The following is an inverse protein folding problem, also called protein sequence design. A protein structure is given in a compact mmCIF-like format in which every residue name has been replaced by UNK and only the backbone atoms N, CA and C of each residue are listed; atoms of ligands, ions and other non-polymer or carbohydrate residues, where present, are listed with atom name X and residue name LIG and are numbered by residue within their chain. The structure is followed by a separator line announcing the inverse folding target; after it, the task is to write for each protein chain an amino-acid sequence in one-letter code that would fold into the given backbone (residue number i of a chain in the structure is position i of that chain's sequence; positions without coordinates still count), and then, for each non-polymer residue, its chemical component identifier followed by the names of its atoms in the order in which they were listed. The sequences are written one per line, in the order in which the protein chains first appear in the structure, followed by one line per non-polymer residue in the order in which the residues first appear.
data_IF_408560653567
#
_entry.id   IF_408560653567
#
_cell.length_a   1.000
_cell.length_b   1.000
_cell.length_c   1.000
_cell.angle_alpha   90.00
_cell.angle_beta   90.00
_cell.angle_gamma   90.00
#
_symmetry.space_group_name_H-M   'P 1'
#
loop_
_entity.id
_entity.type
_entity.pdbx_description
1 polymer ?
#
# COMPACT_ATOMS: atom_id res chain seq x y z
N UNK A 1 -11.54 0.11 21.62
CA UNK A 1 -10.63 0.52 20.90
C UNK A 1 -10.82 0.19 19.22
N UNK A 2 -10.41 -1.20 19.13
CA UNK A 2 -10.68 -2.21 17.66
C UNK A 2 -11.74 -1.51 16.55
N UNK A 3 -13.31 -1.57 17.53
CA UNK A 3 -14.39 -1.49 17.27
C UNK A 3 -14.65 0.41 16.40
N UNK A 4 -13.97 1.06 17.52
CA UNK A 4 -13.75 2.55 17.24
C UNK A 4 -12.96 2.45 15.90
N UNK A 5 -11.82 2.00 15.34
CA UNK A 5 -10.79 2.44 14.18
C UNK A 5 -11.72 1.57 12.81
N UNK A 6 -12.57 0.32 13.17
CA UNK A 6 -13.19 -0.22 11.88
C UNK A 6 -14.79 0.56 11.61
N UNK A 7 -15.43 1.43 12.51
CA UNK A 7 -16.27 2.16 11.83
C UNK A 7 -15.91 2.96 10.71
N UNK A 8 -17.51 3.76 10.67
CA UNK A 8 -16.93 4.86 9.27
C UNK A 8 -17.34 5.95 10.44
N UNK A 9 -16.09 6.72 9.87
CA UNK A 9 -15.55 7.98 10.65
C UNK A 9 -16.14 9.21 9.34
N UNK A 10 -15.59 10.51 10.22
CA UNK A 10 -15.82 11.85 8.82
C UNK A 10 -14.96 11.51 8.29
N UNK A 11 -14.76 12.10 7.35
CA UNK A 11 -12.86 12.73 6.58
C UNK A 11 -11.91 12.61 7.25
N UNK A 12 -12.21 14.08 8.08
CA UNK A 12 -11.13 14.19 8.77
C UNK A 12 -10.41 13.18 9.90
N UNK A 13 -11.42 12.40 10.27
CA UNK A 13 -11.18 11.34 11.34
C UNK A 13 -9.84 9.88 10.78
N UNK A 14 -10.96 9.55 9.58
CA UNK A 14 -10.64 8.64 8.64
C UNK A 14 -9.16 9.27 7.84
N UNK A 15 -9.04 10.09 7.43
CA UNK A 15 -7.47 10.97 7.15
C UNK A 15 -5.91 10.75 8.12
N UNK A 16 -6.89 11.51 9.73
CA UNK A 16 -5.80 10.75 10.48
C UNK A 16 -5.59 9.06 10.49
N UNK A 17 -6.72 8.06 10.46
CA UNK A 17 -6.51 7.01 10.86
C UNK A 17 -5.54 6.39 9.37
N UNK A 18 -5.81 6.85 8.32
CA UNK A 18 -5.00 6.35 6.87
C UNK A 18 -3.45 7.15 7.15
N UNK A 19 -3.41 8.30 7.66
CA UNK A 19 -2.14 8.50 7.65
C UNK A 19 -1.39 8.07 8.90
N UNK A 20 -2.04 7.51 9.99
CA UNK A 20 -1.09 6.84 11.25
C UNK A 20 -1.08 5.34 10.60
N UNK A 21 -2.25 4.91 9.83
CA UNK A 21 -2.05 3.29 9.82
C UNK A 21 -0.75 3.03 8.60
N UNK A 22 -0.42 4.14 7.90
CA UNK A 22 0.50 3.63 6.66
C UNK A 22 1.68 4.13 6.90
N UNK A 23 2.18 5.56 8.15
CA UNK A 23 3.34 5.46 8.73
C UNK A 23 3.69 4.13 8.78
N UNK A 24 3.05 3.20 9.76
CA UNK A 24 3.82 1.93 10.02
C UNK A 24 4.16 1.41 8.94
N UNK A 25 3.92 1.73 7.89
CA UNK A 25 4.64 1.00 6.51
C UNK A 25 6.33 1.43 5.99
N UNK A 26 6.34 2.56 6.35
CA UNK A 26 7.41 3.28 6.37
C UNK A 26 8.63 2.67 7.59
N UNK A 27 8.52 1.78 8.87
CA UNK A 27 9.15 0.76 9.21
C UNK A 27 9.37 -0.55 9.07
N UNK A 28 8.75 -0.48 7.42
CA UNK A 28 8.87 -2.09 7.27
C UNK A 28 10.51 -2.28 6.45
N UNK A 29 10.99 -1.65 6.16
CA UNK A 29 12.36 -2.17 5.74
C UNK A 29 12.98 -2.48 6.94
N UNK A 30 12.97 -2.10 8.09
CA UNK A 30 13.63 -2.62 9.03
C UNK A 30 13.59 -4.32 9.57
N UNK A 31 12.09 -4.89 9.46
CA UNK A 31 12.12 -6.21 9.66
C UNK A 31 12.68 -6.76 8.39
N UNK A 32 12.62 -5.96 7.25
CA UNK A 32 13.40 -6.75 5.49
C UNK A 32 14.79 -6.96 5.90
N UNK A 33 15.26 -5.64 6.34
CA UNK A 33 17.02 -6.21 6.42
C UNK A 33 17.39 -6.88 7.39
N UNK A 34 16.82 -7.22 8.77
CA UNK A 34 17.02 -8.17 9.60
C UNK A 34 16.90 -9.73 9.33
N UNK A 35 15.92 -9.86 8.35
CA UNK A 35 15.78 -11.03 7.85
C UNK A 35 16.31 -11.09 6.92
N UNK A 36 16.86 -10.13 5.85
CA UNK A 36 18.20 -10.46 4.64
C UNK A 36 19.30 -11.03 5.33
N UNK A 37 19.94 -9.94 6.70
CA UNK A 37 20.70 -10.23 7.81
C UNK A 37 21.12 -11.97 7.93
N UNK A 38 19.98 -12.17 7.87
CA UNK A 38 20.03 -13.67 8.23
C UNK A 38 20.32 -14.88 7.16
N UNK A 39 20.66 -14.32 6.13
CA UNK A 39 20.62 -15.08 5.06
C UNK A 39 19.57 -15.26 4.06
N UNK A 40 18.44 -14.62 4.09
CA UNK A 40 16.81 -15.27 3.14
C UNK A 40 17.07 -14.13 1.90
N UNK A 41 17.05 -15.14 1.31
CA UNK A 41 16.96 -14.05 0.02
C UNK A 41 15.44 -13.00 -0.49
N UNK A 42 16.02 -11.97 -0.43
CA UNK A 42 14.54 -10.89 -0.84
C UNK A 42 13.03 -11.65 -1.05
N UNK A 43 13.18 -12.12 -2.11
CA UNK A 43 12.15 -12.58 -2.49
C UNK A 43 11.37 -13.68 -1.70
N UNK A 44 12.00 -14.21 -0.81
CA UNK A 44 11.29 -15.46 0.27
C UNK A 44 11.45 -14.50 1.29
N UNK A 45 11.94 -13.50 1.64
CA UNK A 45 11.29 -12.62 2.76
C UNK A 45 10.12 -11.91 2.32
N UNK A 46 9.62 -11.27 1.16
CA UNK A 46 8.86 -10.93 1.11
C UNK A 46 7.37 -12.26 0.56
N UNK A 47 7.58 -13.31 0.38
CA UNK A 47 6.98 -14.38 0.79
C UNK A 47 6.45 -14.76 2.15
N UNK A 48 7.52 -14.60 3.00
CA UNK A 48 7.00 -14.91 4.62
C UNK A 48 6.16 -13.73 5.17
N UNK A 49 6.74 -12.23 4.60
CA UNK A 49 5.63 -11.49 4.88
C UNK A 49 4.17 -10.95 4.27
N UNK A 50 4.27 -11.87 3.22
CA UNK A 50 2.54 -12.13 2.55
C UNK A 50 1.83 -13.62 3.18
N UNK A 51 2.20 -14.77 3.10
CA UNK A 51 1.94 -15.79 3.53
C UNK A 51 1.92 -15.80 5.17
N UNK A 52 2.73 -15.28 6.06
CA UNK A 52 2.17 -15.64 7.71
C UNK A 52 1.18 -14.38 8.18
N UNK A 53 0.99 -13.39 7.36
CA UNK A 53 -0.53 -12.83 8.07
C UNK A 53 -1.57 -13.89 7.83
N UNK A 54 -1.56 -14.30 6.21
CA UNK A 54 -2.74 -14.99 5.71
C UNK A 54 -3.38 -15.91 6.89
N UNK A 55 -2.79 -16.85 7.68
CA UNK A 55 -2.83 -17.26 8.66
C UNK A 55 -3.41 -17.15 9.92
N UNK A 56 -3.56 -16.07 10.67
CA UNK A 56 -4.23 -15.58 11.86
C UNK A 56 -5.15 -14.85 10.97
N UNK A 57 -5.79 -14.07 9.68
CA UNK A 57 -6.29 -13.59 9.56
C UNK A 57 -7.62 -14.89 8.42
N UNK A 58 -7.05 -15.83 8.06
CA UNK A 58 -7.90 -16.87 7.25
C UNK A 58 -8.43 -16.95 8.63
N UNK A 59 -8.08 -17.48 10.10
CA UNK A 59 -8.97 -18.05 11.41
C UNK A 59 -10.09 -16.98 11.40
N UNK A 60 -9.76 -15.77 11.59
CA UNK A 60 -10.57 -14.83 11.85
C UNK A 60 -12.15 -14.80 10.86
N UNK A 61 -11.84 -14.77 9.34
CA UNK A 61 -12.48 -14.87 8.52
C UNK A 61 -13.52 -16.66 8.17
N UNK A 62 -13.40 -17.11 8.66
CA UNK A 62 -13.92 -18.50 8.40
C UNK A 62 -15.45 -18.60 8.50
N UNK A 63 -15.63 -17.78 9.36
CA UNK A 63 -17.34 -17.54 9.46
C UNK A 63 -17.97 -16.90 8.37
N UNK A 64 -17.21 -15.57 8.33
CA UNK A 64 -17.55 -14.60 7.02
C UNK A 64 -17.44 -15.20 5.51
N UNK A 65 -16.69 -16.13 5.29
CA UNK A 65 -16.47 -16.66 3.73
C UNK A 65 -17.23 -17.31 3.30
N UNK A 66 -17.94 -18.08 4.24
CA UNK A 66 -19.35 -18.83 3.96
C UNK A 66 -20.51 -17.63 2.77
N UNK A 67 -20.39 -16.87 3.86
CA UNK A 67 -21.68 -16.03 3.79
C UNK A 67 -21.73 -14.78 2.88
N UNK A 68 -20.11 -14.92 2.48
CA UNK A 68 -19.56 -14.10 1.20
C UNK A 68 -19.17 -14.20 0.12
N UNK A 69 -20.00 -15.81 -0.54
CA UNK A 69 -19.43 -16.35 -1.00
C UNK A 69 -19.96 -15.81 -2.96
N UNK A 70 -21.34 -15.24 -2.93
CA UNK A 70 -21.56 -14.09 -3.85
C UNK A 70 -20.84 -13.01 -4.39
N UNK A 71 -19.73 -12.83 -3.16
CA UNK A 71 -18.79 -11.41 -3.83
C UNK A 71 -17.47 -11.83 -4.13
N UNK A 72 -16.65 -13.37 -4.57
CA UNK A 72 -15.71 -13.63 -4.46
C UNK A 72 -15.20 -13.20 -5.81
N UNK A 73 -15.39 -13.12 -6.77
CA UNK A 73 -15.36 -12.59 -7.64
C UNK A 73 -14.45 -10.54 -7.77
N UNK A 74 -15.04 -9.75 -6.86
CA UNK A 74 -14.96 -8.88 -6.34
C UNK A 74 -13.15 -8.88 -5.83
N UNK A 75 -13.45 -10.23 -4.34
CA UNK A 75 -12.00 -10.66 -3.69
C UNK A 75 -11.01 -11.04 -4.31
N UNK A 76 -11.55 -12.16 -5.45
CA UNK A 76 -10.48 -12.40 -6.44
C UNK A 76 -9.92 -10.98 -7.08
N UNK A 77 -10.62 -10.54 -7.84
CA UNK A 77 -10.17 -9.70 -8.46
C UNK A 77 -9.24 -8.62 -7.83
N UNK A 78 -9.82 -7.90 -6.86
CA UNK A 78 -9.12 -6.57 -5.91
C UNK A 78 -7.61 -7.63 -5.27
N UNK A 79 -7.89 -8.85 -5.13
CA UNK A 79 -6.54 -9.44 -4.10
C UNK A 79 -5.56 -9.94 -5.12
N UNK A 80 -5.71 -10.35 -6.43
CA UNK A 80 -5.01 -10.28 -7.54
C UNK A 80 -4.06 -8.98 -7.87
N UNK A 81 -5.12 -7.91 -8.00
CA UNK A 81 -4.78 -6.69 -8.59
C UNK A 81 -3.47 -6.26 -7.07
N UNK A 82 -3.86 -5.84 -5.88
CA UNK A 82 -3.27 -6.03 -4.69
C UNK A 82 -2.12 -6.31 -4.75
N UNK A 83 -2.21 -8.01 -4.98
CA UNK A 83 -0.98 -9.10 -4.62
C UNK A 83 -0.19 -9.06 -5.41
N UNK A 84 -0.42 -8.66 -6.63
CA UNK A 84 0.38 -8.62 -7.97
C UNK A 84 1.34 -7.53 -7.22
N UNK A 85 0.68 -6.28 -7.54
CA UNK A 85 0.79 -4.71 -7.00
C UNK A 85 2.61 -4.86 -5.41
N UNK A 86 2.66 -5.58 -5.04
CA UNK A 86 3.21 -6.15 -3.98
C UNK A 86 4.17 -6.96 -4.43
N UNK A 87 3.71 -7.77 -5.33
CA UNK A 87 5.17 -8.34 -6.03
C UNK A 87 5.81 -7.72 -6.60
N UNK A 88 5.29 -7.34 -7.69
CA UNK A 88 5.94 -6.56 -8.13
C UNK A 88 6.88 -5.15 -7.79
N UNK A 89 6.50 -4.72 -6.78
CA UNK A 89 7.08 -3.56 -5.89
C UNK A 89 8.26 -4.25 -5.69
N UNK A 90 7.77 -5.54 -4.35
CA UNK A 90 9.35 -6.34 -3.99
C UNK A 90 10.11 -6.58 -5.17
N UNK A 91 10.06 -6.74 -6.38
CA UNK A 91 10.69 -7.25 -7.47
C UNK A 91 11.48 -6.30 -7.77
N UNK A 92 10.81 -5.12 -7.76
CA UNK A 92 10.92 -3.67 -8.11
C UNK A 92 12.85 -3.88 -7.43
N UNK A 93 12.27 -3.48 -6.17
CA UNK A 93 13.20 -3.32 -4.93
C UNK A 93 14.37 -4.16 -4.83
N UNK A 94 14.64 -5.77 -5.59
CA UNK A 94 15.48 -6.81 -5.53
C UNK A 94 16.13 -5.80 -6.86
N UNK A 95 15.31 -5.95 -7.99
CA UNK A 95 15.91 -6.14 -9.48
C UNK A 95 16.40 -4.60 -10.16
N UNK A 96 15.79 -4.17 -9.48
CA UNK A 96 16.19 -2.39 -9.96
C UNK A 96 16.76 -1.09 -9.38
N UNK A 97 16.77 0.01 -9.21
CA UNK A 97 16.85 0.89 -8.38
C UNK A 97 15.51 0.91 -7.10
N UNK A 98 15.94 0.63 -6.40
CA UNK A 98 15.54 1.15 -5.23
C UNK A 98 14.39 2.61 -5.12
N UNK A 99 15.04 3.31 -5.12
CA UNK A 99 14.75 4.99 -5.02
C UNK A 99 14.04 5.26 -6.10
N UNK A 100 14.34 5.31 -7.56
CA UNK A 100 13.37 4.45 -8.79
C UNK A 100 12.19 3.39 -8.63
N UNK A 101 12.07 2.48 -8.22
CA UNK A 101 10.77 1.89 -7.81
C UNK A 101 10.09 2.15 -7.23
N UNK A 102 10.29 2.70 -5.62
CA UNK A 102 9.41 3.63 -4.85
C UNK A 102 8.87 4.88 -5.71
N UNK A 103 9.58 5.73 -6.38
CA UNK A 103 9.23 6.81 -6.85
C UNK A 103 8.28 6.44 -7.85
N UNK A 104 8.63 5.48 -8.91
CA UNK A 104 7.32 5.28 -10.02
C UNK A 104 6.14 4.44 -9.21
N UNK A 105 6.24 3.83 -8.06
CA UNK A 105 4.99 3.21 -7.26
C UNK A 105 4.69 4.44 -6.64
N UNK A 106 4.93 5.52 -6.34
CA UNK A 106 4.05 6.54 -5.48
C UNK A 106 3.75 7.64 -6.71
N UNK A 107 3.57 6.99 -8.25
CA UNK A 107 2.71 7.58 -8.92
C UNK A 107 1.14 7.06 -8.49
N UNK A 108 0.62 6.09 -8.15
CA UNK A 108 -0.41 5.76 -7.13
C UNK A 108 -1.43 6.36 -7.16
N UNK A 109 -1.38 7.81 -6.16
CA UNK A 109 -2.40 8.51 -6.31
C UNK A 109 -3.17 9.10 -7.46
N UNK A 110 -1.90 9.27 -8.28
CA UNK A 110 -2.24 9.98 -10.11
C UNK A 110 -3.22 8.75 -10.49
N UNK A 111 -2.66 7.75 -10.83
CA UNK A 111 -3.70 6.34 -11.05
C UNK A 111 -4.84 6.40 -10.29
N UNK A 112 -5.12 5.94 -8.99
CA UNK A 112 -6.23 5.91 -8.07
C UNK A 112 -7.43 7.12 -8.40
N UNK A 113 -6.55 8.42 -8.56
CA UNK A 113 -7.33 9.44 -8.91
C UNK A 113 -8.29 9.42 -10.39
N UNK A 114 -7.81 9.04 -11.30
CA UNK A 114 -7.60 8.94 -12.56
C UNK A 114 -8.58 7.62 -12.87
N UNK A 115 -8.32 6.78 -12.34
CA UNK A 115 -9.36 5.79 -12.54
C UNK A 115 -10.44 5.76 -11.72
N UNK A 116 -10.57 6.31 -10.16
CA UNK A 116 -12.03 6.79 -9.43
C UNK A 116 -12.62 7.96 -10.35
N UNK A 117 -11.89 8.87 -11.16
CA UNK A 117 -12.62 9.64 -11.84
C UNK A 117 -13.52 8.55 -12.86
N UNK A 118 -12.91 8.30 -13.79
CA UNK A 118 -13.55 6.93 -14.20
C UNK A 118 -14.58 5.77 -14.16
N UNK A 119 -14.11 5.22 -13.14
CA UNK A 119 -14.82 4.22 -13.07
C UNK A 119 -15.89 4.80 -11.73
N UNK A 120 -15.71 5.23 -10.78
CA UNK A 120 -16.38 5.84 -9.62
C UNK A 120 -17.40 7.08 -10.01
N UNK A 121 -17.01 7.83 -10.79
CA UNK A 121 -17.47 9.46 -11.20
C UNK A 121 -17.19 10.01 -10.22
N UNK A 122 -16.07 9.87 -9.36
CA UNK A 122 -15.38 10.96 -9.04
C UNK A 122 -14.94 12.37 -9.84
N UNK A 123 -15.26 13.23 -9.30
CA UNK A 123 -14.94 14.53 -9.85
C UNK A 123 -13.51 15.57 -8.81
N UNK A 124 -12.46 14.97 -9.27
CA UNK A 124 -11.48 15.92 -8.83
C UNK A 124 -10.88 17.04 -9.15
N UNK A 125 -10.85 17.70 -7.70
CA UNK A 125 -10.83 19.10 -8.49
C UNK A 125 -9.54 19.56 -8.61
N UNK A 126 -8.92 20.69 -8.61
CA UNK A 126 -7.94 21.52 -8.94
C UNK A 126 -7.18 21.06 -7.29
N UNK A 127 -7.77 22.11 -6.36
CA UNK A 127 -6.78 21.06 -5.36
C UNK A 127 -6.21 19.84 -4.93
N UNK A 128 -6.95 18.30 -5.62
CA UNK A 128 -6.44 17.37 -5.33
C UNK A 128 -5.65 17.27 -6.11
N UNK A 129 -5.59 17.63 -7.70
CA UNK A 129 -4.45 17.52 -8.46
C UNK A 129 -3.22 18.24 -8.48
N UNK A 130 -3.49 19.63 -7.44
CA UNK A 130 -2.35 20.34 -6.97
C UNK A 130 -1.42 19.38 -5.83
N UNK A 131 -2.52 18.94 -4.70
CA UNK A 131 -1.62 18.21 -3.83
C UNK A 131 -1.18 17.06 -4.38
N UNK A 132 -1.65 15.95 -5.60
CA UNK A 132 -0.84 15.10 -5.79
C UNK A 132 0.48 15.73 -6.71
N UNK A 133 0.18 16.39 -7.50
CA UNK A 133 1.47 16.97 -8.12
C UNK A 133 2.48 17.43 -7.09
N UNK A 134 2.71 18.42 -5.49
CA UNK A 134 2.98 18.63 -4.30
C UNK A 134 3.80 17.17 -3.94
N UNK A 135 2.90 16.33 -3.77
CA UNK A 135 3.27 15.35 -2.74
C UNK A 135 4.25 14.30 -3.69
N UNK A 136 4.07 14.15 -5.07
CA UNK A 136 5.03 13.84 -6.04
C UNK A 136 6.15 14.50 -5.81
N UNK A 137 6.36 15.56 -6.00
CA UNK A 137 7.68 16.52 -6.27
C UNK A 137 8.40 16.58 -4.99
N UNK A 138 7.26 16.56 -3.99
CA UNK A 138 7.67 15.82 -2.20
C UNK A 138 8.70 14.42 -2.27
N UNK A 139 8.16 13.70 -2.81
CA UNK A 139 8.72 11.90 -2.80
C UNK A 139 9.95 12.78 -3.25
N UNK A 140 10.17 12.81 -4.85
CA UNK A 140 10.80 13.45 -5.70
C UNK A 140 12.31 13.60 -4.75
N UNK A 141 12.45 15.01 -4.01
CA UNK A 141 13.17 15.32 -3.54
C UNK A 141 13.63 14.25 -2.23
N UNK A 142 12.51 13.77 -1.20
CA UNK A 142 13.60 12.40 -0.34
C UNK A 142 13.68 11.55 -1.08
N UNK A 143 13.61 11.00 -1.74
CA UNK A 143 13.94 9.66 -2.49
C UNK A 143 15.40 10.24 -3.28
N UNK A 144 15.99 11.51 -3.38
CA UNK A 144 17.04 12.05 -4.04
C UNK A 144 16.78 11.68 -5.50
N UNK A 145 15.61 11.51 -6.61
CA UNK A 145 15.40 11.33 -7.97
C UNK A 145 14.88 12.43 -8.51
N UNK A 146 15.52 12.42 -9.61
CA UNK A 146 14.99 13.76 -10.75
C UNK A 146 14.17 13.19 -11.97
N UNK A 147 13.14 13.40 -11.70
CA UNK A 147 12.10 12.57 -12.97
C UNK A 147 12.48 13.32 -14.14
N UNK A 148 13.16 14.07 -14.30
CA UNK A 148 13.12 15.19 -15.74
C UNK A 148 14.43 14.38 -16.57
N UNK A 149 15.21 13.83 -15.66
CA UNK A 149 16.64 13.37 -15.78
C UNK A 149 16.89 11.80 -15.90
N UNK A 150 15.81 11.41 -15.09
CA UNK A 150 15.87 10.02 -14.71
C UNK A 150 15.60 8.78 -16.47
N UNK A 151 16.18 8.11 -16.61
CA UNK A 151 16.64 7.33 -17.35
C UNK A 151 15.83 6.19 -17.44
N UNK A 152 14.47 5.58 -18.17
CA UNK A 152 13.96 4.53 -17.50
C UNK A 152 14.41 3.43 -18.26
N UNK A 153 14.71 2.56 -17.47
CA UNK A 153 15.03 0.97 -17.57
C UNK A 153 14.01 -0.11 -17.67
N UNK A 154 14.12 -1.05 -18.22
CA UNK A 154 12.98 -2.10 -18.59
C UNK A 154 12.76 -2.74 -17.44
N UNK A 155 13.03 -2.61 -15.80
CA UNK A 155 13.08 -3.25 -14.88
C UNK A 155 12.21 -2.17 -13.93
N UNK A 156 12.14 -0.68 -14.23
CA UNK A 156 11.87 0.27 -13.69
C UNK A 156 9.88 -0.15 -14.17
N UNK A 157 10.03 -0.35 -15.20
CA UNK A 157 8.19 -0.72 -15.19
C UNK A 157 7.70 -1.76 -14.02
N UNK A 158 8.39 -2.61 -12.94
CA UNK A 158 8.30 -3.00 -11.95
C UNK A 158 7.47 -2.21 -11.47
N UNK A 159 7.96 -1.35 -10.46
CA UNK A 159 7.84 -0.09 -9.99
C UNK A 159 5.84 0.76 -10.52
N UNK A 160 6.81 0.76 -11.88
CA UNK A 160 5.70 1.51 -12.53
C UNK A 160 4.34 0.37 -12.17
N UNK A 161 4.08 -0.01 -13.21
CA UNK A 161 3.12 -1.68 -12.82
C UNK A 161 2.38 -2.12 -11.83
N UNK A 162 2.76 -2.03 -10.52
CA UNK A 162 3.24 -2.00 -9.21
C UNK A 162 2.11 -0.50 -8.82
N UNK A 163 2.37 0.50 -9.13
CA UNK A 163 1.31 1.48 -8.78
C UNK A 163 -0.23 1.46 -9.76
N UNK A 164 0.13 0.80 -10.72
CA UNK A 164 -1.02 0.76 -11.18
C UNK A 164 -2.31 0.03 -11.27
N UNK A 165 -1.39 -2.03 -10.38
CA UNK A 165 -2.35 -2.92 -10.13
C UNK A 165 -2.95 -2.32 -8.28
N UNK A 166 -2.15 -1.74 -7.88
CA UNK A 166 -2.59 -1.27 -6.60
C UNK A 166 -3.68 0.04 -6.63
N UNK A 167 -3.68 0.62 -7.50
CA UNK A 167 -4.93 1.91 -7.58
C UNK A 167 -6.22 0.99 -8.27
N UNK A 168 -5.96 0.68 -9.80
CA UNK A 168 -7.17 -0.73 -9.55
C UNK A 168 -7.79 -1.14 -8.56
N UNK A 169 -6.97 -2.16 -7.85
CA UNK A 169 -7.58 -2.67 -6.91
C UNK A 169 -8.08 -2.12 -5.71
N UNK A 170 -7.45 -0.84 -5.45
CA UNK A 170 -7.98 0.44 -4.25
C UNK A 170 -9.35 0.64 -5.33
N UNK A 171 -9.63 0.95 -6.24
CA UNK A 171 -10.81 1.55 -6.97
C UNK A 171 -11.70 0.41 -6.71
N UNK A 172 -11.09 -1.04 -7.42
CA UNK A 172 -12.38 -2.02 -6.80
C UNK A 172 -13.14 -2.27 -5.71
N UNK A 173 -12.08 -2.21 -4.40
CA UNK A 173 -12.57 -1.65 -3.59
C UNK A 173 -13.64 -0.85 -2.91
N UNK A 174 -13.30 0.48 -3.50
CA UNK A 174 -14.14 1.47 -3.71
C UNK A 174 -15.43 1.79 -4.65
N UNK A 175 -15.59 0.67 -5.22
CA UNK A 175 -17.08 0.46 -6.24
C UNK A 175 -17.79 -0.69 -5.56
N UNK A 176 -17.45 -1.50 -4.52
CA UNK A 176 -17.94 -2.57 -3.74
C UNK A 176 -17.81 -1.93 -2.05
N UNK A 177 -18.41 -0.86 -1.95
CA UNK A 177 -18.07 -0.58 -0.05
C UNK A 177 -18.84 -1.63 0.89
N UNK A 178 -19.86 -2.66 0.32
CA UNK A 178 -20.38 -3.73 1.36
C UNK A 178 -19.76 -4.59 1.34
N UNK A 179 -18.93 -4.98 0.83
CA UNK A 179 -17.88 -6.04 0.94
C UNK A 179 -16.94 -6.22 2.29
N UNK A 180 -16.79 -7.53 3.14
CA UNK A 180 -16.06 -7.49 4.00
C UNK A 180 -14.56 -7.13 3.66
N UNK A 181 -14.21 -5.99 3.99
CA UNK A 181 -12.83 -5.51 4.24
C UNK A 181 -11.83 -6.65 4.89
N UNK A 182 -12.14 -7.45 5.63
CA UNK A 182 -11.41 -8.86 6.26
C UNK A 182 -10.59 -9.66 5.32
N UNK A 183 -12.05 -9.96 4.34
CA UNK A 183 -12.39 -10.97 3.28
C UNK A 183 -11.17 -10.83 2.33
N UNK A 184 -11.53 -9.24 1.83
CA UNK A 184 -10.98 -8.55 0.69
C UNK A 184 -9.41 -8.63 0.93
N UNK A 185 -9.02 -7.94 2.48
CA UNK A 185 -7.44 -7.87 2.90
C UNK A 185 -7.19 -9.44 3.19
N UNK A 186 -7.65 -10.52 3.13
CA UNK A 186 -7.43 -12.17 3.23
C UNK A 186 -6.94 -12.51 1.75
N UNK A 187 -7.78 -12.17 0.79
CA UNK A 187 -8.00 -12.27 -0.51
C UNK A 187 -6.32 -11.29 -1.19
N UNK A 188 -6.18 -10.86 -0.93
CA UNK A 188 -4.62 -10.33 -1.14
C UNK A 188 -3.26 -10.75 -0.97
N UNK A 189 -3.40 -11.52 0.60
CA UNK A 189 -2.43 -11.89 1.25
C UNK A 189 -1.93 -13.43 0.48
N UNK A 190 -3.89 -14.11 0.21
CA UNK A 190 -3.46 -15.37 -0.15
C UNK A 190 -3.17 -15.19 -1.73
N UNK A 191 -3.53 -14.08 -2.61
CA UNK A 191 -2.95 -14.05 -4.28
C UNK A 191 -1.65 -13.59 -4.11
N UNK A 192 -1.16 -12.73 -3.32
CA UNK A 192 0.21 -12.31 -2.95
C UNK A 192 1.38 -13.64 -2.99
N UNK A 193 0.80 -14.24 -1.97
CA UNK A 193 1.34 -15.74 -1.83
C UNK A 193 1.60 -16.27 -3.03
N UNK A 194 0.56 -16.33 -4.08
CA UNK A 194 0.44 -17.23 -4.64
C UNK A 194 1.21 -17.06 -6.23
N UNK A 195 0.96 -15.62 -6.51
CA UNK A 195 1.95 -14.83 -7.14
C UNK A 195 3.43 -15.10 -6.91
N UNK A 196 3.53 -14.84 -5.11
CA UNK A 196 4.87 -14.67 -5.13
C UNK A 196 5.40 -16.15 -5.17
N UNK A 197 5.11 -17.18 -5.09
CA UNK A 197 5.29 -18.79 -5.26
C UNK A 197 5.68 -18.92 -6.40
N UNK A 198 4.81 -17.93 -7.48
CA UNK A 198 5.38 -18.38 -9.09
C UNK A 198 6.16 -17.68 -9.91
N UNK A 199 6.18 -15.68 -8.99
CA UNK A 199 7.70 -15.42 -8.92
C UNK A 199 8.80 -16.28 -8.70
N UNK A 200 9.02 -17.03 -7.75
CA UNK A 200 10.13 -17.92 -7.13
C UNK A 200 10.02 -19.13 -8.12
N UNK A 201 9.67 -19.54 -8.10
CA UNK A 201 9.92 -20.60 -9.40
C UNK A 201 10.24 -20.33 -10.99
N UNK A 202 9.49 -19.45 -11.23
CA UNK A 202 10.10 -18.62 -12.54
C UNK A 202 11.85 -18.20 -12.57
N UNK A 203 12.23 -17.35 -11.80
CA UNK A 203 12.91 -17.02 -11.23
C UNK A 203 14.17 -17.80 -10.49
N UNK A 204 13.70 -18.94 -10.22
CA UNK A 204 14.72 -20.41 -10.10
C UNK A 204 15.48 -19.94 -8.74
N UNK A 205 15.21 -19.13 -7.87
CA UNK A 205 15.65 -18.89 -6.60
C UNK A 205 15.25 -19.83 -5.63
N UNK A 206 16.80 -20.39 -5.32
CA UNK A 206 16.62 -21.36 -4.21
C UNK A 206 15.64 -21.76 -3.02
N UNK A 207 15.42 -21.67 -2.29
CA UNK A 207 14.90 -21.91 -1.08
C UNK A 207 15.70 -22.14 0.02
N UNK A 208 15.57 -21.61 1.19
CA UNK A 208 16.60 -21.18 2.39
C UNK A 208 16.68 -22.69 3.23
N UNK A 209 17.39 -22.70 3.74
CA UNK A 209 17.55 -23.58 4.50
C UNK A 209 16.22 -23.65 5.58
N UNK A 210 15.99 -24.99 6.56
CA UNK A 210 14.59 -24.78 7.43
C UNK A 210 15.04 -24.69 8.42
N UNK A 211 16.42 -23.72 8.93
CA UNK A 211 16.23 -23.17 10.36
C UNK A 211 16.41 -21.61 9.63
N UNK A 212 17.05 -21.09 8.90
CA UNK A 212 16.57 -19.46 8.37
C UNK A 212 15.41 -19.61 7.74
N UNK A 213 14.48 -20.39 7.13
CA UNK A 213 13.01 -20.45 6.83
C UNK A 213 11.79 -20.07 8.14
N UNK A 214 12.33 -21.01 9.22
CA UNK A 214 11.71 -20.69 10.11
C UNK A 214 11.85 -19.39 11.17
N UNK A 215 13.12 -18.82 11.21
CA UNK A 215 13.11 -17.74 11.54
C UNK A 215 12.59 -16.13 10.62
N UNK A 216 12.84 -16.70 9.07
CA UNK A 216 11.58 -15.95 8.13
C UNK A 216 10.35 -15.75 8.58
N UNK A 217 9.79 -17.18 8.52
CA UNK A 217 8.27 -17.06 9.05
C UNK A 217 7.83 -16.82 10.25
N UNK A 218 8.93 -16.57 11.69
CA UNK A 218 8.80 -16.16 12.84
C UNK A 218 8.69 -14.36 12.74
N UNK A 219 9.54 -13.85 11.92
CA UNK A 219 9.56 -12.60 11.33
C UNK A 219 8.14 -12.00 10.40
N UNK A 220 7.98 -12.64 10.01
CA UNK A 220 7.14 -12.19 8.78
C UNK A 220 5.73 -12.19 9.68
N UNK A 221 5.48 -13.28 10.49
CA UNK A 221 3.95 -13.55 11.23
C UNK A 221 4.38 -12.00 11.69
N UNK A 222 5.29 -12.26 12.99
CA UNK A 222 5.13 -10.76 13.76
C UNK A 222 5.03 -9.48 13.47
N UNK A 223 6.17 -9.20 12.45
CA UNK A 223 6.07 -7.88 11.83
C UNK A 223 5.11 -7.50 10.97
N UNK A 224 4.87 -8.95 10.26
CA UNK A 224 3.46 -8.29 9.06
C UNK A 224 2.51 -8.82 9.33
N UNK A 225 2.03 -9.79 10.80
CA UNK A 225 1.11 -10.30 10.97
C UNK A 225 0.46 -9.23 11.96
N UNK A 226 1.30 -8.80 13.54
CA UNK A 226 1.02 -7.69 14.03
C UNK A 226 0.92 -6.52 14.21
N UNK A 227 1.78 -6.50 12.80
CA UNK A 227 2.07 -4.45 13.51
C UNK A 227 1.45 -4.08 11.58
N UNK A 228 1.93 -4.58 10.57
CA UNK A 228 1.25 -4.49 9.35
C UNK A 228 0.27 -4.41 8.96
N UNK A 229 -0.32 -5.75 9.03
CA UNK A 229 -1.68 -6.44 8.88
C UNK A 229 -2.91 -5.18 9.34
N UNK A 230 -2.54 -5.24 10.35
CA UNK A 230 -3.98 -3.88 11.34
C UNK A 230 -4.06 -2.97 10.48
N UNK A 231 -2.85 -2.25 10.01
CA UNK A 231 -2.77 -1.27 9.17
C UNK A 231 -2.99 -1.09 8.29
N UNK A 232 -3.03 -2.60 7.32
CA UNK A 232 -3.78 -2.87 5.96
C UNK A 232 -4.99 -2.89 6.31
N UNK A 233 -6.14 -3.89 7.12
CA UNK A 233 -7.36 -3.48 7.41
C UNK A 233 -7.76 -2.29 7.32
N UNK A 234 -7.25 -1.94 8.08
CA UNK A 234 -7.55 0.21 8.31
C UNK A 234 -7.45 0.82 6.51
N UNK A 235 -6.49 0.47 6.17
CA UNK A 235 -6.19 1.11 4.62
C UNK A 235 -7.95 0.83 3.95
N UNK A 236 -7.93 -0.50 3.88
CA UNK A 236 -8.93 -1.17 2.90
C UNK A 236 -10.41 -0.93 3.57
N UNK A 237 -10.56 -0.71 4.80
CA UNK A 237 -11.61 -0.34 5.23
C UNK A 237 -12.06 0.74 4.77
N UNK A 238 -11.24 1.86 5.13
CA UNK A 238 -11.36 3.27 4.76
C UNK A 238 -11.23 3.83 3.18
N UNK A 239 -10.49 2.61 2.50
CA UNK A 239 -10.68 3.37 0.80
C UNK A 239 -12.29 2.78 0.13
N UNK A 240 -13.45 2.09 1.58
CA UNK A 240 -14.93 1.90 1.09
C UNK A 240 -15.71 2.53 1.20
N UNK A 241 -14.78 4.20 1.83
CA UNK A 241 -16.08 5.44 2.30
C UNK A 241 -14.97 6.33 1.67
N UNK A 242 -13.52 6.71 1.58
CA UNK A 242 -13.13 7.54 1.30
C UNK A 242 -12.33 7.43 -0.21
N UNK A 243 -12.54 8.47 -0.84
CA UNK A 243 -11.78 8.54 -2.41
C UNK A 243 -10.57 7.66 -2.37
N UNK A 244 -10.32 6.72 -3.07
CA UNK A 244 -9.13 5.83 -3.55
C UNK A 244 -7.80 6.92 -3.53
N UNK A 245 -7.99 8.34 -4.31
CA UNK A 245 -7.04 9.06 -4.68
C UNK A 245 -6.81 9.73 -3.42
N UNK A 246 -7.56 10.14 -2.65
CA UNK A 246 -7.47 10.77 -1.31
C UNK A 246 -6.49 9.81 -0.20
N UNK A 247 -6.97 8.87 -0.21
CA UNK A 247 -6.66 7.59 0.25
C UNK A 247 -4.85 7.17 0.04
N UNK A 248 -4.50 7.51 -1.32
CA UNK A 248 -3.38 7.47 -2.12
C UNK A 248 -2.23 8.47 -1.48
N UNK A 249 -2.51 9.71 -1.54
CA UNK A 249 -1.97 10.72 -0.91
C UNK A 249 -1.98 10.90 0.78
N UNK A 250 -2.21 10.34 1.39
CA UNK A 250 -2.73 9.89 2.94
C UNK A 250 -1.39 8.87 2.81
N UNK A 251 -1.11 7.85 2.60
CA UNK A 251 -0.38 6.82 2.21
C UNK A 251 1.39 7.12 1.86
N UNK A 252 1.52 8.47 1.56
CA UNK A 252 2.52 8.91 0.90
C UNK A 252 3.24 9.57 2.69
N UNK A 253 2.46 9.04 4.00
CA UNK A 253 3.03 9.54 5.01
C UNK A 253 4.16 7.91 5.41
N UNK A 254 3.93 7.04 4.75
CA UNK A 254 5.07 5.94 5.23
C UNK A 254 6.21 6.57 4.58
N UNK A 255 6.70 7.27 3.53
CA UNK A 255 7.76 7.79 3.28
C UNK A 255 8.56 8.85 4.55
N UNK A 256 7.64 9.58 5.35
CA UNK A 256 8.03 10.56 6.18
C UNK A 256 8.35 9.37 7.31
N UNK A 257 8.16 8.50 8.06
CA UNK A 257 8.21 7.16 8.69
C UNK A 257 10.05 6.46 7.83
N UNK A 258 9.68 6.01 7.22
CA UNK A 258 10.63 5.47 6.64
C UNK A 258 12.06 6.45 6.52
N UNK A 259 12.13 7.65 6.43
CA UNK A 259 13.79 8.73 6.25
C UNK A 259 13.75 8.91 7.88
N UNK A 260 12.60 9.30 8.81
CA UNK A 260 13.14 9.26 10.17
C UNK A 260 13.97 8.18 10.68
N UNK A 261 13.04 6.90 10.68
CA UNK A 261 13.80 5.86 11.35
C UNK A 261 14.99 5.56 10.28
N UNK A 262 15.27 5.47 9.17
CA UNK A 262 16.56 5.49 8.85
C UNK A 262 17.73 6.47 9.38
N UNK A 263 17.06 7.82 9.52
CA UNK A 263 18.15 8.82 10.52
C UNK A 263 18.26 8.50 11.66
N UNK A 264 17.44 7.82 12.60
CA UNK A 264 17.27 7.54 13.82
C UNK A 264 18.15 6.26 14.06
N UNK A 265 17.96 5.22 13.33
CA UNK A 265 18.18 3.77 13.53
C UNK A 265 19.96 3.67 12.94
N UNK A 266 20.12 4.13 11.46
CA UNK A 266 21.13 4.00 10.99
C UNK A 266 21.98 5.47 11.13
N UNK A 267 21.72 5.93 11.64
CA UNK A 267 22.56 7.75 11.72
C UNK A 267 22.37 8.48 10.23
N UNK A 268 22.00 8.48 9.43
CA UNK A 268 21.47 9.09 7.82
C UNK A 268 21.83 10.46 8.26
N UNK A 269 22.33 11.31 7.54
CA UNK A 269 22.00 12.80 7.84
C UNK A 269 21.25 13.25 6.53
N UNK A 270 20.23 13.49 6.79
CA UNK A 270 19.01 13.75 6.06
C UNK A 270 19.74 15.63 5.47
N UNK A 271 19.59 15.68 3.84
CA UNK A 271 20.00 16.58 3.23
C UNK A 271 18.86 17.46 3.17
N UNK A 272 19.35 19.15 3.01
CA UNK A 272 18.32 20.00 2.98
C UNK A 272 17.21 19.97 2.35
N UNK A 273 17.30 19.16 0.87
CA UNK A 273 16.69 18.79 0.19
C UNK A 273 15.37 17.84 0.45
N UNK A 274 15.74 16.94 1.40
CA UNK A 274 14.99 15.94 1.59
C UNK A 274 14.32 16.26 2.75
N UNK A 275 14.62 17.22 3.79
CA UNK A 275 13.82 18.06 4.56
C UNK A 275 12.52 18.78 3.89
N UNK A 276 12.82 19.56 2.79
CA UNK A 276 11.97 20.05 2.26
C UNK A 276 11.06 19.39 1.44
N UNK A 277 11.51 18.22 0.99
CA UNK A 277 10.86 17.21 0.65
C UNK A 277 9.51 16.65 1.63
N UNK A 278 10.11 16.31 2.89
CA UNK A 278 8.82 16.04 4.04
C UNK A 278 7.98 16.56 4.24
N UNK A 279 8.72 17.85 4.50
CA UNK A 279 8.29 19.81 4.61
C UNK A 279 6.64 19.38 3.33
N UNK A 280 6.87 19.51 2.35
CA UNK A 280 5.95 19.18 1.09
C UNK A 280 4.47 17.85 1.17
N UNK A 281 5.30 16.66 1.54
CA UNK A 281 4.48 15.73 1.82
C UNK A 281 3.61 16.17 2.88
N UNK A 282 4.08 16.39 3.72
CA UNK A 282 3.22 16.55 5.52
C UNK A 282 1.64 18.21 4.84
N UNK A 283 2.52 19.09 4.13
CA UNK A 283 1.50 19.83 3.57
C UNK A 283 0.90 19.87 2.49
N UNK A 284 0.92 18.58 1.33
CA UNK A 284 -0.22 18.04 0.18
C UNK A 284 -0.87 17.48 1.16
N UNK A 285 -0.66 16.28 2.29
CA UNK A 285 -1.22 15.63 3.20
C UNK A 285 -3.04 16.62 3.83
N UNK A 286 -2.26 17.72 4.59
CA UNK A 286 -2.90 18.66 4.87
C UNK A 286 -4.07 19.38 4.41
N UNK A 287 -3.42 20.09 3.30
CA UNK A 287 -4.40 20.10 2.24
C UNK A 287 -5.43 19.50 1.51
N UNK A 288 -5.36 18.41 1.60
CA UNK A 288 -6.20 17.08 1.19
C UNK A 288 -7.08 16.99 2.43
N UNK A 289 -6.70 17.11 3.15
CA UNK A 289 -7.46 16.40 4.50
C UNK A 289 -8.29 17.98 5.13
N UNK A 290 -8.20 18.75 4.43
CA UNK A 290 -8.83 19.98 4.57
C UNK A 290 -9.73 20.49 3.63
N UNK A 291 -9.68 20.03 2.48
CA UNK A 291 -9.98 20.87 1.02
C UNK A 291 -11.60 20.12 0.88
N UNK A 292 -11.91 19.00 1.50
CA UNK A 292 -13.24 18.27 1.15
C UNK A 292 -14.62 18.71 2.35
N UNK A 293 -13.44 19.05 3.48
CA UNK A 293 -14.39 19.11 4.16
C UNK A 293 -16.03 20.07 3.80
N UNK A 294 -15.16 20.74 2.74
CA UNK A 294 -16.57 22.21 2.15
C UNK A 294 -17.31 21.74 0.98
N UNK A 295 -16.69 20.27 0.48
CA UNK A 295 -17.40 19.77 -0.62
C UNK A 295 -18.42 18.42 0.36
N UNK A 296 -19.75 18.41 0.95
CA UNK A 296 -20.23 17.65 1.65
C UNK A 296 -20.52 16.24 1.16
N UNK A 297 -20.12 15.21 1.22
CA UNK A 297 -19.85 14.02 0.94
C UNK A 297 -21.24 13.50 -0.31
N UNK A 298 -20.91 13.38 -1.43
CA UNK A 298 -21.54 12.57 -2.31
C UNK A 298 -21.15 11.65 -2.17
N UNK A 299 -22.18 10.82 -0.81
CA UNK A 299 -22.06 9.24 -0.94
C UNK A 299 -22.32 9.24 -2.47
N UNK A 300 -21.77 7.75 -3.12
CA UNK A 300 -22.24 7.39 -4.21
C UNK A 300 -23.38 6.93 -4.13
N UNK A 301 -24.48 7.33 -4.96
CA UNK A 301 -25.99 6.75 -4.72
C UNK A 301 -25.74 5.11 -4.99
N UNK A 302 -26.18 4.45 -4.16
CA UNK A 302 -26.55 2.68 -4.88
C UNK A 302 -26.83 3.16 -6.07
N UNK A 303 -26.72 2.32 -7.64
CA UNK A 303 -27.07 2.46 -8.59
C UNK A 303 -27.84 1.16 -8.37
N UNK A 304 -29.06 1.29 -8.11
CA UNK A 304 -30.18 0.45 -8.43
C UNK A 304 -29.79 -0.66 -10.24
N UNK A 305 -28.39 -1.73 -10.12
CA UNK A 305 -28.54 -1.98 -11.55
C UNK A 305 -29.94 -3.75 -10.92
N UNK A 306 -30.89 -3.32 -11.70
CA UNK A 306 -31.87 -4.63 -11.73
C UNK A 306 -31.55 -5.79 -12.89
#
# INVERSE_FOLDING_TARGET
MIHFIFKEHNQRTASIIVFLGSSMWGMLWIPIRLTEAMGVPPIWVHFWFVAMPALPLSYFCMKAIKSERQNWAIYLAAGICVGTAFTLYSLGLLLASVSKTTTLFYLTPIWSTLLGSVLLGERAGLRRWGAIGLAFVGCCFVMQVNPVSMQFEKLDLLGFLSGIFWAVGIVILGRYPNVDFKIATLSQYLCGTVITVVAIAVLGVATPDTLTSSKAALMGLFFSGLILMPSFLVIIRVTQYMSPGLVGILMLSEVLVAVITAMVLLGEVLTIMQWIGVGVILGAGVIVATADESRGGAAVPPTDLA
#
